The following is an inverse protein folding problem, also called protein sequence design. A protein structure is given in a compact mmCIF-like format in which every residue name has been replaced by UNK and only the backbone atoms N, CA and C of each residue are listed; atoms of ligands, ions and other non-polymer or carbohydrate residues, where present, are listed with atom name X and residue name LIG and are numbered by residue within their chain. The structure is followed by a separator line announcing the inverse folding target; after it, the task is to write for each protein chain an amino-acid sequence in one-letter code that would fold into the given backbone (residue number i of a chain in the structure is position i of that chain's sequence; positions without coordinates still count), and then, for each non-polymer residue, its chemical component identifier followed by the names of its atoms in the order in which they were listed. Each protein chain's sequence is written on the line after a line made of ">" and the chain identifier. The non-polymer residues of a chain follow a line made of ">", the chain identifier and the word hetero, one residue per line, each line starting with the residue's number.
data_IF_321084393862
#
_entry.id   IF_321084393862
#
_cell.length_a   1.000
_cell.length_b   1.000
_cell.length_c   1.000
_cell.angle_alpha   90.00
_cell.angle_beta   90.00
_cell.angle_gamma   90.00
#
_symmetry.space_group_name_H-M   'P 1'
#
loop_
_entity.id
_entity.type
_entity.pdbx_description
1 polymer ?
#
# COMPACT_ATOMS: atom_id res chain seq x y z
N UNK A 1 -4.37 -4.22 -3.42
CA UNK A 1 -5.01 -2.81 -3.98
C UNK A 1 -6.16 -2.49 -3.01
N UNK A 2 -6.82 -3.89 -2.69
CA UNK A 2 -8.54 -3.94 -0.95
C UNK A 2 -7.95 -3.81 -0.39
N UNK A 3 -6.95 -3.48 0.76
CA UNK A 3 -6.58 -3.69 1.87
C UNK A 3 -6.08 -2.16 1.81
N UNK A 4 -5.90 -1.40 1.18
CA UNK A 4 -5.92 0.16 0.73
C UNK A 4 -6.98 1.24 1.48
N UNK A 5 -7.77 0.28 1.10
CA UNK A 5 -9.26 1.61 0.89
C UNK A 5 -9.94 1.13 2.03
N UNK A 6 -9.86 0.07 2.97
CA UNK A 6 -10.70 -0.34 4.21
C UNK A 6 -9.85 0.35 5.44
N UNK A 7 -8.41 0.56 5.45
CA UNK A 7 -7.89 0.65 6.65
C UNK A 7 -7.71 2.10 6.74
N UNK A 8 -8.48 3.25 5.15
CA UNK A 8 -8.63 4.13 5.58
C UNK A 8 -9.50 4.81 6.75
N UNK A 9 -11.07 4.33 7.01
CA UNK A 9 -11.80 4.70 7.80
C UNK A 9 -11.59 5.07 9.30
N UNK A 10 -10.70 3.85 9.89
CA UNK A 10 -10.33 3.67 11.19
C UNK A 10 -9.74 5.01 12.34
N UNK A 11 -9.20 5.54 11.35
CA UNK A 11 -7.97 6.53 12.19
C UNK A 11 -8.51 7.85 12.65
N UNK A 12 -9.28 8.02 13.47
CA UNK A 12 -9.32 9.35 13.93
C UNK A 12 -8.97 9.26 15.96
N UNK A 13 -8.77 8.22 16.49
CA UNK A 13 -8.90 8.12 17.76
C UNK A 13 -7.52 7.37 18.88
N UNK A 14 -6.51 7.22 17.50
CA UNK A 14 -5.89 6.08 18.06
C UNK A 14 -4.01 6.71 17.85
N UNK A 15 -3.54 8.32 17.76
CA UNK A 15 -2.63 8.80 17.28
C UNK A 15 -1.27 8.38 17.93
N UNK A 16 -1.52 7.83 19.21
CA UNK A 16 -0.20 8.13 19.82
C UNK A 16 0.93 7.10 19.36
N UNK A 17 0.68 5.72 18.98
CA UNK A 17 1.51 4.77 18.79
C UNK A 17 2.23 4.32 17.13
N UNK A 18 1.42 5.25 15.87
CA UNK A 18 1.98 5.31 14.67
C UNK A 18 3.32 5.19 14.75
N UNK A 19 3.68 6.81 15.85
CA UNK A 19 5.25 7.41 14.96
C UNK A 19 6.27 6.67 16.22
N UNK A 20 5.80 5.42 17.05
CA UNK A 20 6.99 4.14 17.53
C UNK A 20 7.05 3.31 16.27
N UNK A 21 6.31 3.00 15.41
CA UNK A 21 6.56 2.05 14.65
C UNK A 21 7.34 2.28 13.37
N UNK A 22 6.89 3.61 12.67
CA UNK A 22 8.02 4.09 11.79
C UNK A 22 8.95 4.56 12.02
N UNK A 23 9.68 4.72 13.35
CA UNK A 23 11.13 4.73 13.83
C UNK A 23 12.15 3.66 14.01
N UNK A 24 11.13 2.58 13.94
CA UNK A 24 11.52 1.46 14.50
C UNK A 24 12.71 0.76 13.24
N UNK A 25 14.12 1.91 13.49
CA UNK A 25 15.19 1.55 12.85
C UNK A 25 15.87 -0.30 13.42
N UNK A 26 15.72 -1.05 12.30
CA UNK A 26 15.31 -2.33 12.64
C UNK A 26 17.35 -2.80 12.47
N UNK A 27 17.66 -3.78 13.22
CA UNK A 27 19.26 -3.74 13.81
C UNK A 27 20.11 -3.62 12.66
N UNK A 28 19.53 -3.64 11.46
CA UNK A 28 20.54 -3.81 10.31
C UNK A 28 19.95 -2.18 9.54
N UNK A 29 19.48 -1.40 10.08
CA UNK A 29 19.56 -0.27 9.26
C UNK A 29 18.54 0.35 8.30
N UNK A 30 17.63 -0.36 8.89
CA UNK A 30 16.41 -0.41 7.24
C UNK A 30 15.36 0.62 8.12
N UNK A 31 14.63 1.29 6.95
CA UNK A 31 13.82 2.66 7.82
C UNK A 31 12.82 2.54 7.07
N UNK A 32 11.84 2.86 7.62
CA UNK A 32 10.07 2.41 6.86
C UNK A 32 9.22 3.67 7.11
N UNK A 33 9.36 4.49 6.35
CA UNK A 33 8.15 5.71 6.79
C UNK A 33 6.91 5.49 5.87
N UNK A 34 6.08 6.14 6.80
CA UNK A 34 4.81 6.16 6.49
C UNK A 34 3.74 7.03 6.79
N UNK A 35 2.57 7.87 6.32
CA UNK A 35 1.86 8.64 6.36
C UNK A 35 0.64 7.38 7.46
N UNK A 36 0.61 8.11 8.72
CA UNK A 36 -0.97 7.24 9.26
C UNK A 36 -1.68 6.74 9.14
N UNK A 37 -2.44 8.47 8.63
CA UNK A 37 -3.46 8.66 8.47
C UNK A 37 -3.94 7.89 6.91
N UNK A 38 -3.53 7.92 6.47
CA UNK A 38 -3.60 7.37 4.77
C UNK A 38 -2.29 6.52 4.30
N UNK A 39 -2.24 5.26 4.87
CA UNK A 39 -0.95 4.11 4.77
C UNK A 39 -1.35 3.13 3.71
N UNK A 40 -0.89 4.35 2.92
CA UNK A 40 -1.77 3.36 1.11
C UNK A 40 -0.32 2.79 0.58
N UNK A 41 0.63 3.81 1.20
CA UNK A 41 2.14 2.95 0.52
C UNK A 41 3.54 3.78 1.94
N UNK A 42 4.44 3.18 1.49
CA UNK A 42 5.63 3.49 2.21
C UNK A 42 6.69 3.60 1.87
N UNK A 43 7.44 4.80 1.88
CA UNK A 43 9.21 5.04 1.61
C UNK A 43 9.69 3.69 2.82
N UNK A 44 10.76 3.06 2.24
CA UNK A 44 11.74 2.49 2.46
C UNK A 44 13.07 2.75 2.04
N UNK A 45 14.38 2.78 2.68
CA UNK A 45 15.54 3.22 2.25
C UNK A 45 16.43 2.06 3.73
N UNK A 46 17.97 2.13 3.42
CA UNK A 46 19.02 1.44 4.30
C UNK A 46 19.69 2.37 4.37
N UNK A 47 19.74 2.75 5.66
CA UNK A 47 20.62 3.48 6.46
C UNK A 47 21.66 2.83 7.48
N UNK A 48 22.58 2.05 7.06
CA UNK A 48 23.34 1.20 8.02
C UNK A 48 24.30 2.30 8.96
N UNK A 49 24.58 1.98 10.04
CA UNK A 49 24.88 2.77 11.01
C UNK A 49 24.31 4.05 11.10
N UNK A 50 23.63 4.63 10.62
CA UNK A 50 23.26 5.83 11.29
C UNK A 50 22.39 5.71 12.27
N UNK A 51 22.66 6.82 13.43
CA UNK A 51 21.92 7.14 14.67
C UNK A 51 20.45 8.23 13.92
N UNK A 52 19.17 7.88 14.63
CA UNK A 52 18.28 8.38 14.29
C UNK A 52 17.73 9.69 15.35
N UNK A 53 17.80 10.62 15.29
CA UNK A 53 17.88 11.89 16.73
C UNK A 53 16.12 11.99 16.34
N UNK A 54 15.38 11.45 15.42
CA UNK A 54 13.98 11.81 15.71
C UNK A 54 13.12 11.88 14.17
N UNK A 55 11.57 10.88 14.49
CA UNK A 55 10.84 11.20 13.34
C UNK A 55 9.78 12.23 14.41
N UNK A 56 9.40 12.85 13.17
CA UNK A 56 7.87 14.17 13.49
C UNK A 56 6.66 13.58 12.63
N UNK A 57 5.65 13.98 13.02
CA UNK A 57 4.38 14.05 12.47
C UNK A 57 4.13 15.51 12.92
N UNK A 58 3.33 15.86 11.61
CA UNK A 58 1.83 17.00 11.86
C UNK A 58 1.61 16.68 12.80
N UNK A 59 0.30 17.56 13.55
CA UNK A 59 -0.49 17.33 14.14
C UNK A 59 -1.59 16.65 13.33
N UNK A 60 -2.06 16.86 11.81
CA UNK A 60 -2.73 16.34 11.53
C UNK A 60 -2.59 15.28 9.97
N UNK A 61 -1.18 14.56 10.76
CA UNK A 61 -0.94 13.42 10.15
C UNK A 61 -0.81 13.27 8.59
N UNK A 62 -0.17 14.65 7.63
CA UNK A 62 -0.17 14.67 6.70
C UNK A 62 1.10 14.81 6.01
N UNK A 63 1.71 15.30 6.98
CA UNK A 63 3.32 15.61 6.85
C UNK A 63 4.13 14.80 7.99
N UNK A 64 5.10 13.84 7.34
CA UNK A 64 6.81 13.89 8.17
C UNK A 64 8.02 14.36 7.95
N UNK A 65 8.42 14.54 8.84
CA UNK A 65 9.98 14.93 9.07
C UNK A 65 10.81 13.68 9.38
N UNK A 66 11.77 13.17 9.32
CA UNK A 66 12.96 12.34 9.51
C UNK A 66 14.00 12.77 9.57
N UNK A 67 14.88 12.93 10.03
CA UNK A 67 16.31 12.68 10.45
C UNK A 67 17.05 11.99 10.49
N UNK A 68 18.32 11.80 10.34
CA UNK A 68 19.29 10.66 10.88
C UNK A 68 20.35 11.02 10.25
N UNK A 69 21.65 10.06 10.78
CA UNK A 69 23.02 10.69 10.63
C UNK A 69 23.72 9.99 11.12
N UNK A 70 25.60 10.10 10.80
CA UNK A 70 26.31 9.92 11.49
C UNK A 70 27.09 10.97 11.88
N UNK A 71 27.19 11.58 13.33
CA UNK A 71 27.97 12.78 13.77
C UNK A 71 29.54 12.65 13.18
N UNK A 72 30.36 11.44 13.66
CA UNK A 72 31.46 11.34 13.59
C UNK A 72 31.64 11.26 12.40
N UNK A 73 30.92 11.15 11.45
CA UNK A 73 31.31 11.22 9.96
C UNK A 73 30.85 12.72 9.05
N UNK A 74 30.30 13.73 10.21
CA UNK A 74 29.64 14.82 9.90
C UNK A 74 28.83 14.08 8.44
N UNK A 75 27.89 13.71 8.74
CA UNK A 75 27.23 13.01 7.45
C UNK A 75 25.73 12.75 8.26
N UNK A 76 24.66 13.57 7.40
CA UNK A 76 23.46 13.99 7.79
C UNK A 76 22.36 13.79 6.51
N UNK A 77 21.35 13.18 7.25
CA UNK A 77 20.09 13.15 6.28
C UNK A 77 18.96 13.65 6.60
N UNK A 78 17.84 13.64 5.88
CA UNK A 78 16.93 14.48 6.27
C UNK A 78 15.72 13.50 5.34
N UNK A 79 14.72 13.27 5.24
CA UNK A 79 13.79 13.08 4.90
C UNK A 79 12.21 13.65 5.28
N UNK A 80 11.63 14.34 3.51
CA UNK A 80 9.88 14.76 4.12
C UNK A 80 9.33 14.30 3.30
N UNK A 81 8.37 14.35 3.74
CA UNK A 81 7.13 13.83 2.95
C UNK A 81 5.85 14.62 3.42
N UNK A 82 5.09 15.19 2.87
CA UNK A 82 4.67 16.55 2.47
C UNK A 82 3.52 16.69 1.57
N UNK A 83 2.68 17.16 1.47
CA UNK A 83 1.51 17.93 0.44
C UNK A 83 2.31 18.20 -0.64
N UNK A 84 2.04 17.80 -2.49
CA UNK A 84 2.58 18.21 -3.38
C UNK A 84 1.76 19.49 -3.82
N UNK A 85 2.54 20.55 -4.56
CA UNK A 85 1.75 21.93 -4.85
C UNK A 85 1.15 21.13 -6.35
N UNK A 86 -0.06 21.82 -6.67
CA UNK A 86 -1.28 21.05 -7.65
C UNK A 86 -0.49 21.54 -8.98
N UNK A 87 -0.44 20.30 -9.64
CA UNK A 87 -0.02 20.33 -11.29
C UNK A 87 1.52 19.63 -11.37
N UNK A 88 2.37 19.62 -10.06
CA UNK A 88 3.65 19.40 -10.12
C UNK A 88 4.17 18.13 -9.68
N UNK A 89 5.54 17.65 -10.13
CA UNK A 89 5.89 17.02 -10.16
C UNK A 89 7.36 16.43 -9.39
N UNK A 90 8.24 16.10 -9.40
CA UNK A 90 9.53 15.60 -8.91
C UNK A 90 10.31 16.70 -9.10
N UNK A 91 10.13 17.15 -10.64
CA UNK A 91 11.02 18.17 -11.07
C UNK A 91 10.39 19.77 -10.09
N UNK A 92 8.96 20.30 -10.01
CA UNK A 92 8.52 20.86 -9.64
C UNK A 92 8.87 21.01 -7.83
N UNK A 93 9.04 19.80 -7.21
CA UNK A 93 9.78 19.69 -6.01
C UNK A 93 11.38 19.90 -5.88
N UNK A 94 11.90 19.84 -6.89
CA UNK A 94 13.41 20.13 -7.17
C UNK A 94 13.58 21.54 -7.38
N UNK A 95 12.86 22.00 -7.91
CA UNK A 95 12.54 23.66 -8.10
C UNK A 95 12.27 24.35 -7.35
N UNK A 96 11.25 24.03 -6.00
CA UNK A 96 10.72 24.80 -4.69
C UNK A 96 12.05 24.44 -3.72
N UNK A 97 12.74 23.29 -3.72
CA UNK A 97 13.93 23.40 -2.92
C UNK A 97 14.91 24.40 -3.58
N UNK A 98 14.93 24.38 -4.96
CA UNK A 98 16.43 25.41 -5.34
C UNK A 98 16.15 26.79 -4.92
N UNK A 99 14.48 27.04 -5.33
CA UNK A 99 13.94 28.61 -5.14
C UNK A 99 14.09 28.96 -3.23
N UNK A 100 13.68 28.09 -2.89
CA UNK A 100 14.35 28.19 -1.19
C UNK A 100 16.03 28.13 -0.46
N UNK A 101 16.81 27.62 -1.31
CA UNK A 101 18.01 27.26 -1.20
C UNK A 101 18.33 28.75 -1.77
N UNK A 102 18.25 29.59 -2.98
CA UNK A 102 18.75 31.19 -2.78
C UNK A 102 17.80 31.83 -2.70
N UNK A 103 17.20 31.76 -1.79
CA UNK A 103 16.45 32.62 -0.78
C UNK A 103 17.57 33.00 0.50
N UNK A 104 18.55 32.07 0.66
CA UNK A 104 19.40 32.22 1.39
C UNK A 104 20.74 32.76 1.00
N UNK A 105 21.39 34.03 1.70
CA UNK A 105 22.57 34.60 0.97
C UNK A 105 23.86 33.59 1.47
N UNK A 106 23.90 32.59 2.17
CA UNK A 106 24.71 31.86 1.85
C UNK A 106 25.45 30.79 0.62
N UNK A 107 24.46 31.03 0.04
CA UNK A 107 24.28 30.08 -0.91
C UNK A 107 24.71 30.51 -2.38
N UNK A 108 25.42 31.56 -2.61
CA UNK A 108 25.65 32.71 -3.69
C UNK A 108 27.10 32.44 -4.66
N UNK A 109 27.68 31.29 -4.08
CA UNK A 109 29.09 30.87 -4.92
C UNK A 109 28.76 29.14 -4.65
N UNK A 110 27.43 28.30 -5.23
CA UNK A 110 27.12 26.96 -5.48
C UNK A 110 27.12 26.56 -6.66
N UNK A 111 27.97 25.71 -6.83
CA UNK A 111 27.85 24.28 -7.88
C UNK A 111 26.37 23.58 -7.99
N UNK A 112 25.74 23.50 -8.91
CA UNK A 112 24.99 23.01 -9.22
C UNK A 112 24.75 22.04 -10.09
N UNK A 113 24.32 20.48 -10.11
CA UNK A 113 24.37 19.72 -11.19
C UNK A 113 23.24 18.63 -10.87
N UNK A 114 22.16 18.70 -11.77
CA UNK A 114 20.98 18.04 -11.92
C UNK A 114 21.29 16.94 -12.91
N UNK A 115 20.32 15.66 -12.45
CA UNK A 115 20.27 14.19 -13.00
C UNK A 115 19.11 13.85 -12.18
N UNK A 116 18.88 12.81 -13.07
CA UNK A 116 17.78 11.71 -12.50
C UNK A 116 18.19 9.97 -12.41
N UNK A 117 18.07 9.54 -11.46
CA UNK A 117 18.01 8.41 -11.56
C UNK A 117 16.79 7.65 -10.92
N UNK A 118 16.12 6.50 -11.86
CA UNK A 118 14.68 5.90 -12.09
C UNK A 118 13.65 7.42 -12.04
N UNK A 119 12.84 7.28 -10.66
CA UNK A 119 12.02 8.31 -10.56
C UNK A 119 12.33 9.28 -9.91
N UNK A 120 13.53 9.23 -9.13
CA UNK A 120 14.07 10.29 -8.08
C UNK A 120 14.68 11.59 -9.21
N UNK A 121 14.50 12.53 -9.27
CA UNK A 121 15.13 13.66 -9.82
C UNK A 121 16.06 14.39 -8.42
N UNK A 122 17.41 14.46 -8.86
CA UNK A 122 18.15 14.50 -8.01
C UNK A 122 19.23 16.31 -8.29
N UNK A 123 19.37 17.29 -7.60
CA UNK A 123 20.04 18.44 -7.55
C UNK A 123 21.64 18.09 -6.50
N UNK A 124 22.35 18.01 -7.23
CA UNK A 124 23.72 17.88 -6.36
C UNK A 124 24.14 19.29 -5.97
N UNK A 125 24.44 20.13 -5.04
CA UNK A 125 25.47 21.06 -4.96
C UNK A 125 26.45 21.26 -3.60
N UNK A 126 26.87 22.17 -3.43
CA UNK A 126 28.17 22.57 -2.86
C UNK A 126 28.39 23.84 -2.49
N UNK A 127 28.73 24.14 -0.83
CA UNK A 127 29.15 25.21 -0.15
C UNK A 127 30.40 25.20 0.26
N UNK A 128 30.75 26.07 -0.18
CA UNK A 128 32.51 26.28 0.32
C UNK A 128 32.71 27.11 1.53
N UNK A 129 33.33 26.37 2.57
CA UNK A 129 33.68 26.90 4.14
C UNK A 129 32.34 27.71 4.43
N UNK A 130 31.56 26.25 4.64
CA UNK A 130 30.52 26.47 5.05
C UNK A 130 30.25 26.57 6.98
N UNK A 131 29.48 27.81 6.92
CA UNK A 131 29.60 28.42 8.28
C UNK A 131 31.36 28.97 8.75
N UNK A 132 32.13 29.23 8.07
CA UNK A 132 33.60 29.56 8.15
C UNK A 132 34.24 28.36 8.60
N UNK A 133 34.05 26.97 8.32
CA UNK A 133 34.59 25.90 9.28
C UNK A 133 35.42 25.33 8.70
N UNK A 134 36.17 26.24 7.38
CA UNK A 134 37.20 26.10 6.47
C UNK A 134 36.69 24.57 5.64
N UNK A 135 35.49 24.02 5.52
CA UNK A 135 35.70 22.91 5.26
C UNK A 135 33.89 22.78 3.94
N UNK A 136 34.05 22.47 3.37
CA UNK A 136 32.83 22.38 1.87
C UNK A 136 31.65 21.36 2.46
N UNK A 137 30.59 21.71 2.37
CA UNK A 137 29.36 21.17 2.41
C UNK A 137 28.66 20.40 1.20
N UNK A 138 28.60 19.11 1.28
CA UNK A 138 28.61 19.15 0.16
C UNK A 138 26.89 17.98 0.02
N UNK A 139 25.62 18.58 -0.94
CA UNK A 139 24.68 17.83 -0.40
C UNK A 139 23.90 17.18 -1.98
N UNK A 140 23.20 16.18 -1.67
CA UNK A 140 22.46 15.55 -2.90
C UNK A 140 20.90 15.65 -2.20
N UNK A 141 20.01 16.37 -2.93
CA UNK A 141 18.57 16.88 -2.53
C UNK A 141 18.14 16.15 -3.80
N UNK A 142 17.37 14.65 -3.27
CA UNK A 142 16.24 14.10 -4.55
C UNK A 142 15.07 14.17 -4.11
N UNK A 143 14.27 14.28 -5.16
CA UNK A 143 12.96 14.29 -4.54
C UNK A 143 12.14 13.20 -5.72
N UNK A 144 10.85 12.98 -5.26
CA UNK A 144 10.14 11.69 -5.86
C UNK A 144 8.72 12.49 -5.71
N UNK A 145 7.81 11.74 -6.23
CA UNK A 145 5.87 11.82 -6.13
C UNK A 145 5.18 10.46 -6.29
N UNK A 146 4.84 10.54 -4.91
CA UNK A 146 3.61 9.18 -4.83
C UNK A 146 2.16 10.00 -3.81
N UNK A 147 1.82 9.84 -5.15
CA UNK A 147 -0.10 10.10 -5.12
C UNK A 147 0.23 11.67 -5.39
N UNK A 148 -0.51 12.19 -3.88
CA UNK A 148 -0.41 13.97 -4.05
C UNK A 148 0.40 14.24 -2.49
N UNK A 149 1.39 13.14 -2.94
CA UNK A 149 2.55 13.81 -2.00
C UNK A 149 4.06 14.13 -3.08
N UNK A 150 4.73 14.79 -2.38
CA UNK A 150 6.07 15.39 -2.67
C UNK A 150 7.18 14.28 -1.36
N UNK A 151 7.74 13.26 -2.22
CA UNK A 151 9.18 12.71 -1.18
C UNK A 151 10.53 13.72 -1.51
N UNK A 152 10.72 14.28 -0.28
CA UNK A 152 12.08 15.05 -0.19
C UNK A 152 13.38 14.40 0.21
N UNK A 153 14.11 14.32 -0.19
CA UNK A 153 15.33 13.43 0.87
C UNK A 153 16.60 14.26 0.60
N UNK A 154 17.45 14.83 1.71
CA UNK A 154 18.56 15.55 1.62
C UNK A 154 19.44 14.95 2.48
N UNK A 155 20.46 14.77 1.37
CA UNK A 155 21.95 13.85 2.04
C UNK A 155 22.83 15.08 2.03
N UNK A 156 23.63 15.03 3.39
CA UNK A 156 24.41 16.40 3.64
C UNK A 156 25.51 16.17 4.17
N UNK A 157 27.18 15.82 3.69
CA UNK A 157 28.45 15.82 4.52
C UNK A 157 29.61 17.28 4.79
N UNK A 158 29.70 17.72 5.71
CA UNK A 158 30.68 17.69 5.73
C UNK A 158 32.02 17.93 5.66
N UNK A 159 33.05 18.34 4.47
CA UNK A 159 33.76 17.70 4.16
C UNK A 159 34.22 16.55 3.56
N UNK A 160 33.25 16.93 2.94
CA UNK A 160 32.86 15.88 1.95
C UNK A 160 34.25 15.43 0.94
N UNK A 161 34.83 13.96 0.52
CA UNK A 161 35.74 13.40 -0.25
C UNK A 161 35.17 13.07 -1.61
N UNK A 162 36.20 12.58 -2.51
CA UNK A 162 35.59 12.14 -3.51
C UNK A 162 35.26 10.55 -3.36
N UNK A 163 35.85 9.47 -2.57
CA UNK A 163 35.33 8.62 -1.82
C UNK A 163 34.19 8.64 -1.55
N UNK A 164 33.37 9.54 -0.80
CA UNK A 164 32.02 9.74 -0.36
C UNK A 164 30.88 9.26 -1.64
N UNK A 165 31.21 9.64 -3.20
CA UNK A 165 30.44 9.43 -3.83
C UNK A 165 29.62 8.61 -3.72
N UNK A 166 30.28 7.02 -3.77
CA UNK A 166 29.56 5.93 -3.61
C UNK A 166 28.55 5.89 -3.04
N UNK A 167 28.98 6.23 -1.40
CA UNK A 167 27.85 6.09 -0.54
C UNK A 167 26.86 6.92 -0.47
N UNK A 168 26.96 8.07 -1.18
CA UNK A 168 25.79 8.99 -1.12
C UNK A 168 24.85 8.10 -2.49
N UNK A 169 25.22 7.81 -3.26
CA UNK A 169 24.55 7.03 -4.76
C UNK A 169 23.94 5.71 -4.37
N UNK A 170 24.55 4.99 -3.19
CA UNK A 170 23.99 3.89 -2.94
C UNK A 170 22.89 4.28 -1.74
N UNK A 171 23.11 5.49 -0.70
CA UNK A 171 21.82 5.58 0.00
C UNK A 171 20.22 5.74 -0.95
N UNK A 172 20.64 6.83 -2.18
CA UNK A 172 19.65 7.13 -3.01
C UNK A 172 19.50 5.97 -3.62
N UNK A 173 19.75 5.16 -3.78
CA UNK A 173 19.73 3.67 -4.51
C UNK A 173 18.66 3.11 -3.66
N UNK A 174 19.00 2.72 -2.39
CA UNK A 174 18.11 1.89 -1.39
C UNK A 174 16.82 2.36 -1.50
N UNK A 175 16.87 3.58 -1.43
CA UNK A 175 15.24 4.56 -1.46
C UNK A 175 14.18 3.85 -2.72
N UNK A 176 13.03 3.29 -2.26
CA UNK A 176 12.26 2.58 -2.67
C UNK A 176 10.57 3.26 -1.83
N UNK A 177 9.76 3.19 -2.97
CA UNK A 177 8.30 3.83 -2.65
C UNK A 177 7.64 1.88 -2.75
N UNK A 178 6.94 1.28 -1.46
CA UNK A 178 5.88 0.41 -1.55
C UNK A 178 4.60 0.62 -1.18
N UNK A 179 3.95 -0.12 -1.95
CA UNK A 179 2.58 0.09 -1.76
C UNK A 179 2.06 -0.63 -0.58
N UNK A 180 1.18 0.00 -0.14
CA UNK A 180 0.64 -0.38 1.35
C UNK A 180 1.37 0.03 2.50
N UNK A 181 0.84 -0.28 3.91
CA UNK A 181 1.46 0.12 5.04
C UNK A 181 2.87 -0.86 5.24
N UNK A 182 3.72 -0.44 5.84
CA UNK A 182 4.83 -1.97 6.75
C UNK A 182 4.42 -2.95 7.13
N UNK A 183 4.42 -4.55 6.76
CA UNK A 183 3.88 -5.16 7.31
C UNK A 183 3.89 -5.08 9.06
N UNK A 184 5.10 -4.78 9.52
CA UNK A 184 5.03 -4.60 10.97
C UNK A 184 3.83 -3.22 11.68
N UNK A 185 3.42 -2.76 11.18
CA UNK A 185 2.64 -1.88 11.41
C UNK A 185 1.34 -2.68 11.26
N UNK A 186 1.00 -3.26 9.76
CA UNK A 186 -0.26 -4.06 10.10
C UNK A 186 -0.56 -5.44 11.37
N UNK A 187 0.67 -5.92 11.46
CA UNK A 187 0.78 -6.71 12.20
C UNK A 187 0.61 -6.28 13.79
N UNK A 188 1.36 -5.10 14.37
CA UNK A 188 0.68 -4.54 15.13
C UNK A 188 -1.06 -4.06 14.97
N UNK A 189 -1.33 -3.48 14.04
CA UNK A 189 -2.55 -2.81 14.29
C UNK A 189 -4.01 -4.16 14.21
N UNK A 190 -3.72 -5.38 13.46
CA UNK A 190 -3.97 -6.82 13.84
C UNK A 190 -4.07 -7.33 15.30
N UNK A 191 -3.14 -6.81 16.44
CA UNK A 191 -2.79 -7.74 17.29
C UNK A 191 -3.93 -6.70 18.09
N UNK A 192 -3.51 -5.34 17.93
CA UNK A 192 -4.64 -4.48 19.16
C UNK A 192 -6.23 -4.91 18.34
N UNK A 193 -6.69 -4.97 17.29
CA UNK A 193 -7.59 -5.50 17.11
C UNK A 193 -8.42 -6.62 17.69
N UNK A 194 -7.36 -7.39 17.67
CA UNK A 194 -7.71 -8.57 18.28
C UNK A 194 -7.91 -8.61 19.89
N UNK A 195 -7.47 -7.80 20.32
CA UNK A 195 -7.94 -7.30 22.02
C UNK A 195 -9.15 -6.63 22.54
N UNK A 196 -9.76 -6.37 21.15
CA UNK A 196 -11.03 -5.61 20.83
C UNK A 196 -12.19 -6.61 21.57
N UNK A 197 -12.89 -6.77 22.49
CA UNK A 197 -13.65 -8.13 22.96
C UNK A 197 -15.11 -7.78 22.21
N UNK A 198 -15.78 -6.96 21.89
CA UNK A 198 -16.85 -6.38 20.76
C UNK A 198 -16.81 -5.43 19.38
N UNK A 199 -15.65 -6.08 18.53
CA UNK A 199 -15.71 -5.97 17.46
C UNK A 199 -16.74 -5.95 16.56
N UNK A 200 -17.18 -4.33 15.58
CA UNK A 200 -18.35 -4.24 14.80
C UNK A 200 -18.49 -5.33 13.41
N UNK A 201 -18.88 -5.00 12.91
CA UNK A 201 -19.11 -5.76 10.89
C UNK A 201 -18.08 -5.67 11.00
N UNK A 202 -17.44 -3.91 10.78
CA UNK A 202 -16.31 -3.51 9.81
C UNK A 202 -14.97 -4.34 10.72
N UNK A 203 -14.70 -4.18 11.55
CA UNK A 203 -13.70 -4.68 12.40
C UNK A 203 -13.59 -6.16 11.90
N UNK A 204 -14.53 -6.89 12.37
CA UNK A 204 -14.37 -8.03 11.42
C UNK A 204 -14.15 -8.71 10.13
N UNK A 205 -14.88 -7.91 9.30
CA UNK A 205 -14.31 -7.95 7.94
C UNK A 205 -12.98 -7.45 7.71
N UNK A 206 -12.37 -6.85 8.37
CA UNK A 206 -11.16 -5.90 8.30
C UNK A 206 -9.61 -7.51 8.73
N UNK A 207 -10.64 -8.30 9.66
CA UNK A 207 -9.88 -9.42 10.18
C UNK A 207 -9.28 -10.41 8.93
N UNK A 208 -11.63 -10.61 8.95
CA UNK A 208 -11.49 -11.21 7.77
C UNK A 208 -9.80 -11.38 5.64
N UNK A 209 -10.37 -9.79 6.09
CA UNK A 209 -9.61 -9.67 4.86
C UNK A 209 -8.15 -9.59 5.17
N UNK A 210 -7.05 -9.36 6.12
CA UNK A 210 -6.14 -9.87 7.08
C UNK A 210 -5.55 -10.94 6.84
N UNK A 211 -6.18 -12.08 7.01
CA UNK A 211 -6.27 -13.48 6.67
C UNK A 211 -6.42 -14.30 5.33
N UNK A 212 -7.47 -13.53 4.88
CA UNK A 212 -7.53 -13.92 3.25
C UNK A 212 -6.43 -13.33 2.46
N UNK A 213 -5.69 -12.67 2.76
CA UNK A 213 -4.55 -11.92 1.87
C UNK A 213 -3.65 -12.69 2.17
N UNK A 214 -3.52 -13.32 3.09
CA UNK A 214 -2.27 -14.78 3.50
C UNK A 214 -2.51 -16.30 3.35
N UNK A 215 -3.72 -16.07 2.45
CA UNK A 215 -4.12 -17.48 1.74
C UNK A 215 -4.83 -18.22 3.33
N UNK A 216 -4.76 -17.59 5.02
CA UNK A 216 -5.17 -18.42 5.97
C UNK A 216 -6.99 -18.64 5.80
N UNK A 217 -7.43 -19.24 4.48
CA UNK A 217 -8.56 -19.30 4.22
C UNK A 217 -9.69 -19.93 5.52
N UNK A 218 -8.84 -20.41 6.50
CA UNK A 218 -9.64 -21.18 7.45
C UNK A 218 -10.00 -19.44 8.42
N UNK A 219 -8.79 -18.93 9.19
CA UNK A 219 -9.22 -17.68 10.00
C UNK A 219 -10.23 -16.76 9.23
N UNK A 220 -9.77 -16.48 7.63
CA UNK A 220 -10.52 -15.26 6.64
C UNK A 220 -11.87 -16.11 7.17
N UNK A 221 -12.42 -17.01 6.23
CA UNK A 221 -13.66 -17.59 6.74
C UNK A 221 -14.40 -17.48 8.41
N UNK A 222 -13.36 -17.54 9.44
CA UNK A 222 -14.23 -17.34 10.94
C UNK A 222 -14.45 -15.84 11.00
N UNK A 223 -13.48 -15.02 10.82
CA UNK A 223 -13.57 -13.86 11.04
C UNK A 223 -14.81 -13.14 9.91
N UNK A 224 -14.40 -13.42 8.55
CA UNK A 224 -15.65 -12.86 8.06
C UNK A 224 -17.46 -13.06 8.05
N UNK A 225 -17.19 -14.46 8.45
CA UNK A 225 -18.54 -15.39 9.22
C UNK A 225 -18.99 -14.40 10.33
N UNK A 226 -18.32 -13.85 11.76
CA UNK A 226 -18.34 -12.76 12.47
C UNK A 226 -19.24 -11.54 11.66
N UNK A 227 -18.35 -11.20 10.79
CA UNK A 227 -18.73 -9.80 10.27
C UNK A 227 -20.03 -9.96 9.67
N UNK A 228 -20.34 -10.94 8.88
CA UNK A 228 -21.59 -11.62 8.07
C UNK A 228 -22.89 -11.67 9.33
N UNK A 229 -23.05 -12.39 10.25
CA UNK A 229 -23.58 -12.58 11.24
C UNK A 229 -23.59 -11.30 12.27
N UNK A 230 -23.21 -10.09 12.53
CA UNK A 230 -23.06 -8.83 12.49
C UNK A 230 -24.10 -8.07 11.67
N UNK A 231 -23.51 -8.17 10.61
CA UNK A 231 -24.25 -7.23 9.32
C UNK A 231 -25.75 -7.51 9.49
N UNK A 232 -25.81 -8.80 9.34
CA UNK A 232 -27.59 -9.39 9.46
C UNK A 232 -28.58 -9.30 10.67
N UNK A 233 -27.55 -8.43 11.41
CA UNK A 233 -28.46 -7.89 12.30
C UNK A 233 -29.08 -6.48 12.67
N UNK A 234 -27.61 -5.72 12.03
CA UNK A 234 -27.49 -4.28 12.28
C UNK A 234 -27.40 -3.55 11.04
N UNK A 235 -26.81 -4.34 10.04
CA UNK A 235 -27.15 -3.28 8.49
C UNK A 235 -26.21 -2.70 8.28
N UNK A 236 -25.50 -2.47 8.84
CA UNK A 236 -23.92 -1.23 9.45
C UNK A 236 -23.33 -1.17 7.98
N UNK A 237 -23.01 -1.99 7.16
CA UNK A 237 -21.46 -2.38 6.32
C UNK A 237 -22.36 -1.15 5.28
N UNK A 238 -21.01 -0.43 4.66
CA UNK A 238 -21.48 0.31 3.44
C UNK A 238 -21.07 -0.50 2.39
N UNK A 239 -22.09 -0.41 1.13
CA UNK A 239 -22.09 -1.35 -0.39
C UNK A 239 -20.24 -1.52 -0.06
N UNK A 240 -19.50 -1.00 -0.46
CA UNK A 240 -18.46 -1.92 -0.68
C UNK A 240 -17.89 -2.98 0.41
N UNK A 241 -17.87 -2.61 1.47
CA UNK A 241 -17.34 -3.53 2.91
C UNK A 241 -18.18 -4.57 2.75
N UNK A 242 -19.44 -4.64 2.48
CA UNK A 242 -20.53 -5.64 2.41
C UNK A 242 -20.01 -6.18 0.72
N UNK A 243 -19.84 -6.33 0.02
CA UNK A 243 -19.03 -6.63 -1.05
C UNK A 243 -17.82 -7.31 -1.24
N UNK A 244 -17.15 -6.93 -0.39
CA UNK A 244 -16.05 -7.70 -0.02
C UNK A 244 -16.16 -8.66 1.02
N UNK A 245 -17.33 -8.60 1.89
CA UNK A 245 -17.38 -9.30 3.11
C UNK A 245 -17.86 -10.50 2.63
N UNK A 246 -18.96 -10.86 1.67
CA UNK A 246 -19.65 -11.26 0.69
C UNK A 246 -18.63 -12.08 0.06
N UNK A 247 -17.98 -11.50 -0.79
CA UNK A 247 -16.92 -12.31 -1.91
C UNK A 247 -15.91 -13.17 -0.91
N UNK A 248 -15.75 -12.04 0.07
CA UNK A 248 -14.35 -12.95 0.73
C UNK A 248 -15.04 -14.06 1.41
N UNK A 249 -15.71 -14.22 2.49
CA UNK A 249 -16.53 -15.40 3.03
C UNK A 249 -16.87 -16.10 1.72
N UNK A 250 -17.87 -16.44 0.81
CA UNK A 250 -17.95 -17.08 0.10
C UNK A 250 -16.71 -17.82 -0.90
N UNK A 251 -15.66 -16.79 -0.71
CA UNK A 251 -14.06 -17.76 -1.18
C UNK A 251 -13.55 -18.28 -0.56
N UNK A 252 -13.68 -18.36 0.66
CA UNK A 252 -12.98 -18.62 2.05
C UNK A 252 -13.84 -20.51 2.46
N UNK A 253 -14.80 -19.93 2.33
CA UNK A 253 -16.14 -21.60 1.84
C UNK A 253 -15.55 -22.55 0.97
N UNK A 254 -15.52 -22.24 -0.44
CA UNK A 254 -15.23 -22.23 -1.23
C UNK A 254 -13.71 -23.33 -1.19
N UNK A 255 -12.58 -22.62 -0.84
CA UNK A 255 -11.29 -22.93 -0.97
C UNK A 255 -11.05 -23.86 -0.17
N UNK A 256 -11.87 -23.77 1.34
CA UNK A 256 -12.23 -24.38 2.24
C UNK A 256 -13.00 -26.06 1.95
N UNK A 257 -13.35 -25.95 0.52
CA UNK A 257 -14.31 -27.06 0.30
C UNK A 257 -15.71 -27.29 0.75
N UNK A 258 -16.53 -26.46 1.55
CA UNK A 258 -17.68 -25.77 1.85
C UNK A 258 -18.24 -25.33 1.07
N UNK A 259 -18.60 -25.75 -0.07
CA UNK A 259 -19.35 -25.23 -0.81
C UNK A 259 -20.89 -25.46 -1.31
N UNK A 260 -21.42 -25.83 0.22
CA UNK A 260 -22.29 -25.81 0.15
C UNK A 260 -22.62 -24.12 0.59
N UNK A 261 -21.75 -23.63 1.54
CA UNK A 261 -22.07 -22.50 2.55
C UNK A 261 -21.51 -21.23 1.75
N UNK A 262 -20.58 -22.08 0.55
CA UNK A 262 -20.03 -20.98 -0.71
C UNK A 262 -21.17 -20.38 -1.56
N UNK A 263 -21.90 -21.64 -1.78
CA UNK A 263 -23.40 -21.19 -2.83
C UNK A 263 -24.54 -20.37 -2.11
N UNK A 264 -24.57 -20.99 -0.67
CA UNK A 264 -25.80 -20.10 0.28
C UNK A 264 -25.32 -18.40 -0.03
N UNK A 265 -23.95 -18.15 0.29
CA UNK A 265 -23.00 -16.75 0.22
C UNK A 265 -23.46 -16.09 -1.14
N UNK A 266 -23.17 -16.79 -2.21
CA UNK A 266 -23.24 -16.11 -3.36
C UNK A 266 -24.39 -15.95 -4.07
N UNK A 267 -25.64 -16.73 -3.41
CA UNK A 267 -27.00 -16.25 -3.69
C UNK A 267 -27.30 -15.33 -2.85
N UNK A 268 -27.17 -15.17 -1.41
CA UNK A 268 -27.28 -13.92 -0.57
C UNK A 268 -26.62 -12.95 -1.27
N UNK A 269 -25.26 -12.60 -1.61
CA UNK A 269 -24.62 -11.65 -2.74
C UNK A 269 -25.42 -11.45 -4.00
N UNK A 270 -25.93 -12.47 -4.90
CA UNK A 270 -26.71 -11.85 -5.74
C UNK A 270 -27.75 -11.29 -5.49
N UNK A 271 -28.62 -11.56 -4.29
CA UNK A 271 -29.89 -11.11 -3.58
C UNK A 271 -30.11 -9.80 -3.37
N UNK A 272 -28.79 -9.20 -3.23
CA UNK A 272 -28.54 -7.97 -2.58
C UNK A 272 -28.16 -7.32 -3.81
N UNK A 273 -26.96 -7.90 -4.61
CA UNK A 273 -26.38 -6.97 -6.04
C UNK A 273 -26.63 -7.87 -7.22
N UNK A 274 -27.92 -8.04 -7.54
CA UNK A 274 -28.16 -8.94 -9.10
C UNK A 274 -27.01 -8.43 -10.22
N UNK A 275 -26.37 -7.79 -10.07
CA UNK A 275 -25.67 -6.86 -11.47
C UNK A 275 -24.23 -7.07 -10.91
N UNK A 276 -23.54 -7.44 -9.55
CA UNK A 276 -22.04 -7.93 -9.68
C UNK A 276 -21.62 -8.95 -9.93
N UNK A 277 -20.70 -9.18 -11.33
CA UNK A 277 -20.70 -10.09 -11.91
C UNK A 277 -19.58 -11.53 -11.25
N UNK A 278 -18.93 -10.51 -9.97
CA UNK A 278 -18.34 -11.80 -9.23
C UNK A 278 -18.77 -12.50 -8.93
N UNK A 279 -20.16 -11.96 -7.99
CA UNK A 279 -20.75 -13.31 -7.46
C UNK A 279 -21.16 -14.75 -8.32
N UNK A 280 -21.43 -14.22 -9.33
CA UNK A 280 -21.41 -15.37 -10.29
C UNK A 280 -20.78 -15.70 -11.63
N UNK A 281 -19.48 -15.40 -11.33
CA UNK A 281 -18.33 -15.65 -11.88
C UNK A 281 -17.65 -16.67 -10.43
N UNK A 282 -17.90 -16.62 -9.21
CA UNK A 282 -17.37 -17.72 -7.97
C UNK A 282 -18.23 -18.51 -7.78
N UNK A 283 -19.64 -18.38 -7.82
CA UNK A 283 -20.81 -19.40 -7.86
C UNK A 283 -20.39 -20.24 -9.44
N UNK A 284 -19.79 -19.73 -10.17
CA UNK A 284 -19.66 -21.01 -11.89
C UNK A 284 -18.06 -21.77 -11.36
N UNK A 285 -17.32 -20.74 -10.46
CA UNK A 285 -16.03 -21.81 -9.67
C UNK A 285 -16.56 -22.94 -8.53
N UNK A 286 -17.25 -22.63 -8.06
CA UNK A 286 -18.05 -23.68 -6.98
C UNK A 286 -18.68 -24.39 -8.07
N UNK A 287 -18.99 -24.17 -8.79
CA UNK A 287 -20.15 -25.62 -9.74
C UNK A 287 -19.11 -26.22 -10.68
N UNK A 288 -18.00 -25.85 -10.95
CA UNK A 288 -17.26 -26.23 -11.74
C UNK A 288 -16.40 -27.38 -10.64
N UNK A 289 -16.19 -26.98 -9.69
CA UNK A 289 -15.40 -27.69 -8.57
C UNK A 289 -16.11 -28.65 -8.07
N UNK A 290 -17.45 -28.79 -8.20
CA UNK A 290 -18.44 -29.70 -7.48
C UNK A 290 -19.17 -30.28 -8.63
N UNK A 291 -18.47 -30.03 -9.93
CA UNK A 291 -18.71 -31.32 -11.18
C UNK A 291 -19.94 -31.11 -11.90
N UNK A 292 -20.40 -29.81 -11.76
CA UNK A 292 -22.18 -29.31 -12.26
C UNK A 292 -21.48 -28.17 -13.79
N UNK A 293 -21.63 -28.67 -14.47
CA UNK A 293 -20.70 -28.51 -15.58
C UNK A 293 -22.22 -27.06 -16.17
N UNK A 294 -23.18 -27.84 -16.13
CA UNK A 294 -24.24 -26.89 -16.59
C UNK A 294 -24.37 -25.30 -15.64
N UNK A 295 -24.19 -26.08 -15.06
CA UNK A 295 -24.56 -24.12 -13.99
C UNK A 295 -23.16 -23.64 -13.84
N UNK A 296 -22.04 -24.27 -14.43
CA UNK A 296 -21.04 -23.49 -14.09
C UNK A 296 -20.96 -22.54 -15.51
N UNK A 297 -21.55 -23.13 -16.73
CA UNK A 297 -21.57 -22.45 -17.85
C UNK A 297 -22.43 -21.15 -18.17
N UNK A 298 -23.70 -21.67 -17.71
CA UNK A 298 -24.69 -21.04 -17.03
C UNK A 298 -24.30 -18.98 -16.24
N UNK A 299 -23.80 -19.61 -15.32
CA UNK A 299 -23.44 -18.35 -14.56
C UNK A 299 -22.21 -17.74 -15.18
N UNK A 300 -20.97 -18.48 -15.80
CA UNK A 300 -19.93 -17.46 -16.52
C UNK A 300 -20.82 -16.61 -17.88
N UNK A 301 -22.01 -16.91 -18.07
CA UNK A 301 -22.25 -16.33 -19.18
C UNK A 301 -22.83 -15.00 -18.50
N UNK A 302 -23.75 -15.37 -17.23
CA UNK A 302 -24.13 -14.23 -16.10
C UNK A 302 -23.32 -13.32 -16.24
N UNK A 303 -22.21 -13.84 -15.28
CA UNK A 303 -20.81 -13.00 -15.45
C UNK A 303 -20.36 -11.91 -16.33
N UNK A 304 -20.09 -12.62 -17.58
CA UNK A 304 -20.29 -12.10 -18.59
C UNK A 304 -20.69 -10.73 -18.60
N UNK A 305 -22.23 -10.88 -19.19
CA UNK A 305 -23.13 -9.94 -19.25
C UNK A 305 -23.35 -9.11 -18.32
N UNK A 306 -22.70 -9.20 -17.13
CA UNK A 306 -22.23 -8.17 -16.17
C UNK A 306 -20.54 -7.21 -15.92
N UNK A 307 -19.92 -7.99 -16.65
CA UNK A 307 -18.67 -7.98 -17.09
C UNK A 307 -18.17 -5.94 -16.86
N UNK A 308 -18.93 -5.82 -18.06
CA UNK A 308 -18.67 -4.36 -18.58
C UNK A 308 -19.57 -3.41 -17.77
N UNK A 309 -20.20 -3.58 -15.89
CA UNK A 309 -20.51 -2.01 -15.65
C UNK A 309 -19.77 -2.05 -14.26
N UNK A 310 -18.83 -2.68 -14.17
CA UNK A 310 -17.69 -2.74 -12.84
C UNK A 310 -16.81 -1.50 -13.55
N UNK A 311 -17.38 -0.39 -12.90
CA UNK A 311 -16.46 1.05 -13.02
C UNK A 311 -15.97 1.05 -11.61
N UNK A 312 -15.72 -0.03 -10.86
CA UNK A 312 -14.98 -0.16 -9.56
C UNK A 312 -13.82 -0.55 -9.55
N UNK A 313 -13.06 -0.82 -10.65
CA UNK A 313 -11.52 -1.39 -10.58
C UNK A 313 -11.27 -2.88 -10.47
N UNK A 314 -12.24 -3.82 -10.64
CA UNK A 314 -12.68 -4.91 -10.20
C UNK A 314 -12.60 -5.87 -11.82
N UNK A 315 -11.57 -6.47 -12.40
CA UNK A 315 -11.89 -6.87 -13.93
C UNK A 315 -11.51 -8.46 -13.82
N UNK A 316 -12.79 -8.96 -13.58
CA UNK A 316 -13.08 -10.30 -14.09
C UNK A 316 -11.76 -10.71 -14.47
N UNK A 317 -11.19 -12.44 -13.24
CA UNK A 317 -10.12 -12.68 -14.07
C UNK A 317 -10.79 -14.21 -15.02
N UNK A 318 -9.52 -14.29 -15.50
CA UNK A 318 -9.73 -15.46 -16.81
C UNK A 318 -10.71 -16.64 -16.32
N UNK A 319 -11.33 -16.83 -16.54
CA UNK A 319 -11.69 -18.65 -16.71
C UNK A 319 -10.67 -19.68 -17.05
N UNK A 320 -9.95 -19.07 -18.66
CA UNK A 320 -8.68 -20.29 -18.42
C UNK A 320 -7.73 -19.71 -17.53
N UNK A 321 -6.78 -19.06 -16.84
CA UNK A 321 -6.11 -19.40 -15.83
C UNK A 321 -6.77 -19.42 -14.20
N UNK A 322 -8.12 -19.64 -13.83
CA UNK A 322 -8.46 -20.04 -13.16
C UNK A 322 -8.48 -21.59 -12.54
N UNK A 323 -7.50 -22.20 -11.82
CA UNK A 323 -7.81 -23.87 -11.50
C UNK A 323 -8.88 -24.35 -11.42
N UNK A 324 -10.15 -23.68 -11.06
CA UNK A 324 -11.46 -23.80 -10.85
C UNK A 324 -12.23 -24.67 -11.95
N UNK A 325 -11.90 -24.47 -13.35
CA UNK A 325 -11.93 -24.67 -14.17
C UNK A 325 -11.56 -25.69 -14.72
N UNK A 326 -10.66 -26.63 -14.02
CA UNK A 326 -9.20 -27.43 -15.10
C UNK A 326 -10.17 -28.62 -15.79
N UNK A 327 -11.31 -29.33 -14.78
CA UNK A 327 -12.19 -30.43 -15.20
C UNK A 327 -12.89 -29.92 -16.60
N UNK A 328 -12.84 -28.48 -16.96
CA UNK A 328 -13.87 -28.25 -18.16
C UNK A 328 -12.90 -27.61 -19.34
N UNK A 329 -11.35 -27.43 -19.18
CA UNK A 329 -10.25 -27.26 -19.98
C UNK A 329 -10.88 -27.82 -21.83
N UNK A 330 -11.16 -29.06 -21.70
CA UNK A 330 -11.30 -29.78 -23.25
C UNK A 330 -12.77 -29.61 -23.76
N UNK A 331 -13.49 -28.88 -22.65
CA UNK A 331 -14.89 -28.67 -23.32
C UNK A 331 -15.18 -27.28 -24.08
N UNK A 332 -16.09 -27.52 -25.31
CA UNK A 332 -15.89 -26.73 -26.47
C UNK A 332 -16.85 -25.25 -26.41
N UNK A 333 -17.80 -25.76 -25.39
CA UNK A 333 -19.30 -24.43 -24.79
C UNK A 333 -18.10 -23.72 -23.42
N UNK A 334 -17.45 -24.29 -22.95
CA UNK A 334 -16.62 -23.72 -22.07
C UNK A 334 -15.61 -22.66 -22.28
N UNK A 335 -15.08 -22.84 -23.46
CA UNK A 335 -14.14 -22.80 -24.41
C UNK A 335 -14.16 -20.99 -24.99
N UNK A 336 -15.71 -21.37 -25.53
CA UNK A 336 -15.89 -20.65 -26.16
C UNK A 336 -16.84 -19.29 -25.08
N UNK A 337 -17.33 -19.36 -24.26
CA UNK A 337 -17.35 -18.59 -23.13
C UNK A 337 -16.40 -18.18 -22.39
N UNK A 338 -15.35 -18.58 -22.49
CA UNK A 338 -14.10 -18.56 -21.74
C UNK A 338 -13.40 -17.32 -22.33
N UNK A 339 -13.09 -17.17 -23.08
CA UNK A 339 -12.22 -17.18 -24.35
C UNK A 339 -13.39 -15.31 -24.59
N UNK A 340 -14.14 -14.95 -24.12
CA UNK A 340 -14.78 -14.15 -24.44
C UNK A 340 -14.36 -12.36 -22.84
N UNK A 341 -13.50 -13.40 -21.86
CA UNK A 341 -13.08 -12.89 -20.56
C UNK A 341 -11.97 -12.17 -20.99
N UNK A 342 -10.92 -12.87 -22.33
CA UNK A 342 -10.47 -11.74 -22.94
C UNK A 342 -10.17 -10.26 -23.35
#
# INVERSE_FOLDING_TARGET
>A
MKLKVLLLTLFMSLFLAPAVLAAEETPDGLVQLFLPKYPTWHLKMELPDFISPGLEYTEDGEDVYFEAGKPDENLFMSVHIGPKKRGEGAIGCRNFYKMQMFMDKNYREVNIRDWQYKDITITEHEIRNFENTGKMLKNYFGCMVQDDKWVSILISKLGYMRGDRGYFIDILKSVKLIDGPPEEYVEFMVNKLLTIENRSAELENLLGLYYYEREDYKNAKKYYRKAYEKNLKSNELDKLTWLDMVNGLGVSYAITKDYENATKIFEYGIAGDPEFGWFYYNLACVYAETGNKDKALANLRVALKYKVNQNNGHVLDSPLADPSFASLMDDEDFLEIARQFE
#
